data_IF_882818976229
#
_entry.id   IF_882818976229
#
_cell.length_a   1.000
_cell.length_b   1.000
_cell.length_c   1.000
_cell.angle_alpha   90.00
_cell.angle_beta   90.00
_cell.angle_gamma   90.00
#
_symmetry.space_group_name_H-M   'P 1'
#
loop_
_entity.id
_entity.type
_entity.pdbx_description
1 polymer ?
#
# COMPACT_ATOMS: atom_id res chain seq x y z
N UNK A 1 14.48 8.97 30.30
CA UNK A 1 15.32 8.87 29.59
C UNK A 1 15.06 8.38 28.06
N UNK A 2 14.67 8.71 27.31
CA UNK A 2 14.24 8.44 25.67
C UNK A 2 15.58 7.83 25.38
N UNK A 3 15.81 6.45 24.99
CA UNK A 3 16.99 6.30 24.20
C UNK A 3 17.10 6.86 22.97
N UNK A 4 17.82 7.56 22.37
CA UNK A 4 18.63 7.97 21.35
C UNK A 4 18.70 7.03 20.14
N UNK A 5 17.72 7.10 18.97
CA UNK A 5 17.51 6.04 18.13
C UNK A 5 19.31 6.11 17.47
N UNK A 6 18.98 4.44 17.58
CA UNK A 6 20.88 4.39 16.77
C UNK A 6 20.73 4.39 15.75
N UNK A 7 21.87 5.33 14.99
CA UNK A 7 22.16 5.07 13.90
C UNK A 7 21.98 4.65 12.73
N UNK A 8 21.30 4.77 11.88
CA UNK A 8 21.80 3.33 10.54
C UNK A 8 23.09 3.03 10.14
N UNK A 9 23.27 1.70 9.79
CA UNK A 9 24.35 1.51 9.51
C UNK A 9 24.93 1.96 7.84
N UNK A 10 25.77 2.67 7.79
CA UNK A 10 26.58 3.25 6.67
C UNK A 10 25.73 2.73 5.28
N UNK A 11 24.88 2.21 4.68
CA UNK A 11 24.86 1.88 3.74
C UNK A 11 22.81 2.22 2.84
N UNK A 12 22.89 3.19 1.95
CA UNK A 12 22.01 4.07 1.73
C UNK A 12 20.92 3.26 1.04
N UNK A 13 19.57 3.62 1.66
CA UNK A 13 18.19 2.55 1.71
C UNK A 13 17.73 3.06 0.35
N UNK A 14 17.83 2.22 -0.82
CA UNK A 14 16.74 2.91 -1.74
C UNK A 14 15.29 2.88 -1.42
N UNK A 15 14.87 2.95 -2.88
CA UNK A 15 12.99 2.57 -3.02
C UNK A 15 13.26 1.24 -3.85
N UNK A 16 12.45 0.76 -2.15
CA UNK A 16 12.08 -0.76 -2.77
C UNK A 16 11.05 -0.83 -4.02
N UNK A 17 10.73 -1.98 -5.03
CA UNK A 17 10.03 -1.69 -6.28
C UNK A 17 9.53 -2.72 -6.33
N UNK A 18 8.23 -3.41 -6.03
CA UNK A 18 7.42 -4.73 -6.41
C UNK A 18 6.94 -4.72 -7.01
N UNK A 19 6.70 -5.47 -8.09
CA UNK A 19 5.68 -5.80 -9.38
C UNK A 19 4.87 -7.20 -8.66
N UNK A 20 3.79 -7.13 -9.00
CA UNK A 20 2.38 -7.60 -8.59
C UNK A 20 1.54 -7.81 -10.36
N UNK A 21 1.66 -9.29 -10.62
CA UNK A 21 0.66 -9.77 -11.80
C UNK A 21 -0.46 -10.02 -11.59
N UNK A 22 -1.55 -9.51 -11.68
CA UNK A 22 -2.87 -10.25 -11.13
C UNK A 22 -3.41 -11.06 -12.17
N UNK A 23 -3.86 -12.32 -12.13
CA UNK A 23 -4.59 -13.28 -13.00
C UNK A 23 -5.44 -12.68 -14.09
N UNK A 24 -5.10 -13.13 -15.46
CA UNK A 24 -6.60 -12.85 -16.67
C UNK A 24 -7.91 -12.56 -15.83
N UNK A 25 -8.26 -11.31 -15.71
CA UNK A 25 -9.98 -11.03 -15.44
C UNK A 25 -11.07 -12.22 -16.16
N UNK A 26 -12.02 -12.97 -15.91
CA UNK A 26 -12.82 -13.69 -16.58
C UNK A 26 -13.23 -12.44 -18.40
N UNK A 27 -13.51 -11.68 -18.06
CA UNK A 27 -13.75 -11.39 -19.49
C UNK A 27 -12.63 -11.26 -20.51
N UNK A 28 -11.59 -10.63 -20.45
CA UNK A 28 -10.26 -11.05 -20.82
C UNK A 28 -9.68 -12.59 -21.34
N UNK A 29 -10.36 -13.84 -20.63
CA UNK A 29 -10.29 -14.98 -21.27
C UNK A 29 -11.49 -15.44 -21.87
N UNK A 30 -12.67 -14.91 -21.99
CA UNK A 30 -13.84 -15.40 -22.45
C UNK A 30 -13.31 -14.08 -24.15
N UNK A 31 -12.77 -13.24 -24.11
CA UNK A 31 -12.48 -12.35 -25.13
C UNK A 31 -11.15 -13.28 -25.98
N UNK A 32 -10.64 -14.00 -25.79
CA UNK A 32 -9.56 -14.87 -25.79
C UNK A 32 -8.05 -14.17 -25.69
N UNK A 33 -7.86 -13.45 -25.22
CA UNK A 33 -6.55 -12.87 -24.84
C UNK A 33 -5.46 -13.67 -24.14
N UNK A 34 -4.28 -13.63 -24.78
CA UNK A 34 -3.11 -14.75 -24.18
C UNK A 34 -2.59 -13.70 -22.51
N UNK A 35 -2.09 -14.56 -22.54
CA UNK A 35 -1.22 -13.85 -20.98
C UNK A 35 0.28 -13.57 -21.69
N UNK A 36 0.00 -12.38 -22.23
CA UNK A 36 2.07 -12.17 -22.00
C UNK A 36 2.65 -11.58 -21.52
N UNK A 37 2.78 -11.74 -19.65
CA UNK A 37 3.54 -11.16 -18.62
C UNK A 37 4.09 -12.72 -18.48
N UNK A 38 5.31 -12.89 -18.43
CA UNK A 38 5.99 -14.01 -17.56
C UNK A 38 6.75 -13.91 -16.17
N UNK A 39 5.87 -14.38 -15.35
CA UNK A 39 7.12 -13.90 -13.97
C UNK A 39 7.95 -15.38 -13.39
N UNK A 40 8.99 -15.04 -13.36
CA UNK A 40 9.86 -16.00 -12.35
C UNK A 40 10.42 -14.81 -10.88
N UNK A 41 9.18 -15.54 -9.98
CA UNK A 41 9.13 -15.27 -8.13
C UNK A 41 10.69 -15.20 -7.58
N UNK A 42 11.45 -16.44 -8.10
CA UNK A 42 12.47 -16.79 -7.49
C UNK A 42 13.55 -15.71 -8.08
N UNK A 43 13.55 -15.38 -9.45
CA UNK A 43 14.59 -14.60 -9.46
C UNK A 43 14.13 -13.35 -9.75
N UNK A 44 13.13 -12.39 -9.20
CA UNK A 44 13.06 -11.10 -9.18
C UNK A 44 12.52 -10.77 -10.33
N UNK A 45 12.27 -11.32 -11.66
CA UNK A 45 12.37 -11.05 -13.19
C UNK A 45 10.67 -11.23 -13.77
N UNK A 46 10.42 -10.29 -14.57
CA UNK A 46 9.60 -10.04 -15.21
C UNK A 46 9.95 -10.51 -16.63
N UNK A 47 9.29 -10.85 -17.79
CA UNK A 47 9.33 -11.11 -19.44
C UNK A 47 8.12 -10.85 -19.84
N UNK A 48 7.90 -9.37 -20.81
CA UNK A 48 7.19 -9.24 -21.76
C UNK A 48 7.47 -9.62 -22.85
N UNK A 49 6.34 -10.73 -23.48
CA UNK A 49 5.97 -11.30 -24.43
C UNK A 49 5.28 -10.06 -25.62
N UNK A 50 5.97 -9.93 -26.89
CA UNK A 50 4.94 -8.99 -27.77
C UNK A 50 4.67 -10.04 -28.92
N UNK A 51 2.91 -10.27 -28.49
CA UNK A 51 2.08 -10.57 -29.48
C UNK A 51 2.44 -10.58 -31.21
N UNK A 52 2.69 -9.87 -31.61
CA UNK A 52 3.23 -9.38 -33.12
C UNK A 52 4.33 -9.78 -33.65
N UNK A 53 5.81 -9.96 -32.38
CA UNK A 53 6.84 -10.39 -32.88
C UNK A 53 7.24 -11.14 -33.45
N UNK A 54 8.06 -10.89 -34.33
CA UNK A 54 8.50 -11.68 -35.40
C UNK A 54 9.71 -12.84 -34.46
N UNK A 55 9.62 -14.13 -35.66
CA UNK A 55 10.05 -15.39 -35.04
C UNK A 55 11.90 -15.28 -34.73
N UNK A 56 12.14 -15.26 -33.53
CA UNK A 56 13.49 -14.85 -32.97
C UNK A 56 13.86 -13.35 -32.11
N UNK A 57 12.43 -13.02 -32.06
CA UNK A 57 12.75 -11.96 -30.93
C UNK A 57 12.01 -12.04 -29.81
N UNK A 58 13.29 -11.03 -28.75
CA UNK A 58 13.78 -11.72 -27.54
C UNK A 58 12.74 -10.64 -26.59
N UNK A 59 12.25 -11.28 -25.98
CA UNK A 59 11.19 -10.95 -25.08
C UNK A 59 12.10 -10.12 -24.03
N UNK A 60 11.11 -8.42 -23.45
CA UNK A 60 11.48 -7.76 -23.00
C UNK A 60 11.57 -7.84 -21.65
N UNK A 61 13.08 -8.18 -20.62
CA UNK A 61 12.54 -8.33 -19.46
C UNK A 61 12.96 -7.65 -18.07
N UNK A 62 12.48 -7.39 -17.51
CA UNK A 62 13.01 -6.45 -16.09
C UNK A 62 12.94 -7.05 -14.88
N UNK A 63 13.91 -6.30 -14.08
CA UNK A 63 14.24 -7.10 -12.41
C UNK A 63 13.43 -6.07 -11.74
N UNK A 64 12.96 -6.87 -10.69
CA UNK A 64 12.53 -6.01 -9.29
C UNK A 64 13.20 -6.10 -8.04
N UNK A 65 13.15 -5.64 -6.83
CA UNK A 65 13.30 -6.09 -5.82
C UNK A 65 12.60 -8.11 -5.28
N UNK A 66 11.38 -7.67 -5.37
CA UNK A 66 10.53 -8.79 -5.98
C UNK A 66 9.05 -8.48 -6.81
N UNK A 67 9.20 -9.87 -7.37
CA UNK A 67 8.24 -10.30 -8.46
C UNK A 67 7.10 -10.95 -7.90
N UNK A 68 5.83 -10.89 -8.06
CA UNK A 68 4.14 -11.96 -7.47
C UNK A 68 3.62 -12.01 -9.13
N UNK A 69 3.61 -13.23 -8.89
CA UNK A 69 2.64 -13.72 -9.56
C UNK A 69 1.18 -13.92 -9.51
N UNK A 70 0.33 -14.66 -10.27
CA UNK A 70 -1.13 -14.72 -10.15
C UNK A 70 -1.66 -15.52 -9.08
N UNK A 71 -0.36 -16.37 -8.32
CA UNK A 71 -0.59 -17.31 -7.60
C UNK A 71 -0.50 -16.78 -6.14
N UNK A 72 0.42 -15.86 -6.40
CA UNK A 72 0.97 -15.07 -4.51
C UNK A 72 0.02 -14.74 -3.95
N UNK A 73 0.03 -14.80 -3.15
CA UNK A 73 -1.62 -14.15 -1.67
C UNK A 73 -1.33 -12.85 -1.05
N UNK A 74 -2.45 -12.29 -0.71
CA UNK A 74 -2.43 -11.16 -0.04
C UNK A 74 -1.23 -11.18 1.38
N UNK A 75 -1.48 -12.63 1.76
CA UNK A 75 -0.97 -13.05 2.93
C UNK A 75 0.93 -12.81 2.71
N UNK A 76 1.04 -13.69 1.58
CA UNK A 76 2.67 -13.63 1.32
C UNK A 76 3.25 -12.29 0.89
N UNK A 77 2.69 -11.43 0.23
CA UNK A 77 2.78 -10.55 -0.62
C UNK A 77 3.62 -9.32 0.73
N UNK A 78 1.87 -9.56 1.62
CA UNK A 78 2.47 -8.51 3.06
C UNK A 78 3.76 -9.32 4.04
N UNK A 79 3.42 -10.20 4.20
CA UNK A 79 4.59 -10.56 5.04
C UNK A 79 6.39 -10.88 5.05
N UNK A 80 6.07 -10.81 3.19
CA UNK A 80 7.60 -11.02 3.00
C UNK A 80 7.67 -8.97 2.43
N UNK A 81 6.88 -8.07 1.58
CA UNK A 81 7.58 -7.58 1.42
C UNK A 81 7.07 -5.88 2.46
N UNK A 82 5.56 -6.34 3.01
CA UNK A 82 5.46 -4.80 3.48
C UNK A 82 5.35 -5.08 5.27
N UNK A 83 5.87 -6.43 6.18
CA UNK A 83 6.39 -6.53 7.25
C UNK A 83 7.23 -5.71 7.76
N UNK A 84 7.92 -5.78 6.96
CA UNK A 84 9.63 -5.36 7.42
C UNK A 84 9.18 -3.59 7.47
N UNK A 85 8.40 -2.90 6.30
CA UNK A 85 8.08 -1.63 6.20
C UNK A 85 7.49 -0.88 7.52
N UNK A 86 6.48 -1.72 7.75
CA UNK A 86 5.56 -1.44 9.20
C UNK A 86 6.27 -1.68 10.44
N UNK A 87 7.45 -3.03 10.23
CA UNK A 87 8.21 -3.23 11.86
C UNK A 87 9.08 -1.81 12.14
N UNK A 88 9.80 -1.33 10.84
CA UNK A 88 10.42 0.12 10.85
C UNK A 88 9.71 0.87 11.41
N UNK A 89 8.29 1.25 10.78
CA UNK A 89 7.33 2.45 11.46
C UNK A 89 7.32 2.44 12.64
N UNK A 90 6.75 0.71 13.05
CA UNK A 90 6.67 1.27 14.43
C UNK A 90 8.33 1.02 15.56
N UNK A 91 9.23 1.60 15.41
CA UNK A 91 10.51 1.95 15.79
C UNK A 91 10.59 2.83 15.59
N UNK A 92 9.68 4.17 15.02
CA UNK A 92 10.00 5.48 14.51
C UNK A 92 10.08 5.90 12.90
N UNK A 93 10.45 5.06 12.27
CA UNK A 93 10.65 5.41 10.89
C UNK A 93 9.30 5.80 10.47
N UNK A 94 9.84 7.02 8.78
CA UNK A 94 8.53 7.09 8.63
C UNK A 94 8.77 5.97 7.36
N UNK A 95 7.34 5.26 6.79
CA UNK A 95 7.19 4.55 5.65
C UNK A 95 6.02 4.98 4.88
N UNK A 96 6.03 4.36 3.85
CA UNK A 96 5.07 4.92 2.74
C UNK A 96 5.49 3.91 1.79
N UNK A 97 4.01 3.08 1.23
CA UNK A 97 3.33 2.09 0.31
C UNK A 97 3.05 2.60 -0.41
N UNK A 98 3.31 2.83 -1.96
CA UNK A 98 2.44 3.45 -3.24
C UNK A 98 2.30 2.22 -4.59
N UNK A 99 1.05 2.06 -4.27
CA UNK A 99 0.42 1.34 -5.13
C UNK A 99 0.34 2.13 -6.24
N UNK A 100 0.87 1.69 -7.60
CA UNK A 100 0.98 1.81 -9.36
C UNK A 100 0.75 1.43 -10.04
N UNK A 101 -0.06 1.77 -11.51
CA UNK A 101 -0.53 0.98 -12.56
C UNK A 101 -1.52 1.10 -12.90
N UNK A 102 -1.95 0.81 -14.62
CA UNK A 102 -2.80 1.23 -14.78
C UNK A 102 -4.40 0.67 -14.36
N UNK A 103 -5.80 1.55 -14.44
CA UNK A 103 -7.26 0.93 -13.68
C UNK A 103 -7.61 -0.45 -14.45
N UNK A 104 -7.92 -1.16 -13.20
CA UNK A 104 -8.26 -2.27 -13.19
C UNK A 104 -7.04 -3.38 -13.32
N UNK A 105 -6.40 -2.92 -12.70
CA UNK A 105 -4.74 -3.91 -12.31
C UNK A 105 -4.33 -4.53 -10.74
N UNK A 106 -5.68 -4.17 -10.12
CA UNK A 106 -5.87 -4.41 -8.89
C UNK A 106 -4.83 -3.65 -7.77
N UNK A 107 -4.60 -1.76 -7.81
CA UNK A 107 -4.01 -1.32 -7.34
C UNK A 107 -5.00 -1.57 -5.56
N UNK A 108 -6.41 -1.06 -5.49
CA UNK A 108 -7.46 -1.25 -5.07
C UNK A 108 -7.22 -2.50 -3.78
N UNK A 109 -7.23 -3.65 -4.65
CA UNK A 109 -7.26 -4.96 -4.12
C UNK A 109 -5.80 -5.25 -3.63
N UNK A 110 -4.60 -4.96 -4.10
CA UNK A 110 -3.66 -4.67 -3.40
C UNK A 110 -3.46 -4.21 -1.68
N UNK A 111 -4.35 -2.83 -1.89
CA UNK A 111 -3.78 -1.88 -0.53
C UNK A 111 -5.17 -2.46 0.08
N UNK A 112 -6.24 -2.16 0.14
CA UNK A 112 -7.91 -2.44 0.54
C UNK A 112 -7.86 -4.00 0.53
N UNK A 113 -7.76 -5.21 -0.39
CA UNK A 113 -8.09 -6.20 -0.82
C UNK A 113 -10.02 -6.10 -0.38
N UNK A 114 -10.55 -7.50 0.15
CA UNK A 114 -11.69 -7.50 0.61
C UNK A 114 -11.94 -7.88 1.77
N UNK A 115 -12.10 -6.84 2.46
CA UNK A 115 -12.48 -6.87 3.92
C UNK A 115 -12.99 -8.31 4.94
N UNK A 116 -14.08 -8.55 4.49
CA UNK A 116 -14.50 -9.22 4.77
C UNK A 116 -13.61 -10.97 4.58
N UNK A 117 -13.14 -11.16 4.15
CA UNK A 117 -12.71 -12.20 3.79
C UNK A 117 -11.22 -12.26 4.22
N UNK A 118 -10.71 -13.06 5.02
CA UNK A 118 -9.16 -13.01 6.06
C UNK A 118 -8.57 -12.94 4.91
N UNK A 119 -8.42 -14.22 4.20
CA UNK A 119 -6.99 -13.94 3.45
C UNK A 119 -7.21 -13.36 2.13
N UNK A 120 -8.27 -12.29 1.67
CA UNK A 120 -8.10 -11.72 0.87
C UNK A 120 -7.98 -9.90 1.51
N UNK A 121 -7.74 -9.32 2.64
CA UNK A 121 -7.63 -8.43 3.04
C UNK A 121 -6.08 -8.09 2.68
N UNK A 122 -6.22 -6.66 2.43
CA UNK A 122 -5.02 -6.06 1.82
C UNK A 122 -4.01 -5.58 3.15
N UNK A 123 -2.65 -4.90 2.07
CA UNK A 123 -1.83 -3.75 2.94
C UNK A 123 -2.59 -3.27 3.77
N UNK A 124 -3.78 -2.06 3.91
CA UNK A 124 -4.37 -1.72 5.13
C UNK A 124 -4.72 -2.48 6.21
N UNK A 125 -5.64 -3.07 5.96
CA UNK A 125 -6.37 -4.06 7.26
C UNK A 125 -5.22 -5.16 7.88
N UNK A 126 -4.11 -5.63 6.87
CA UNK A 126 -3.50 -6.53 7.41
C UNK A 126 -1.71 -5.19 8.30
N UNK A 127 -1.56 -4.12 7.56
CA UNK A 127 -0.78 -3.16 8.62
C UNK A 127 -1.41 -3.01 10.13
N UNK A 128 -2.85 -2.55 10.22
CA UNK A 128 -3.44 -2.27 10.82
C UNK A 128 -3.30 -3.45 12.22
N UNK A 129 -3.78 -4.49 12.07
CA UNK A 129 -3.82 -5.75 12.28
C UNK A 129 -2.62 -6.11 13.48
N UNK A 130 -1.30 -5.54 12.63
CA UNK A 130 -0.14 -6.10 12.39
C UNK A 130 0.23 -4.98 14.16
N UNK A 131 0.05 -3.55 13.80
CA UNK A 131 0.12 -2.59 15.06
C UNK A 131 -0.74 -2.59 15.78
N UNK A 132 -1.52 -2.84 16.33
CA UNK A 132 -2.42 -3.27 17.24
C UNK A 132 -2.09 -4.49 18.14
N UNK A 133 -1.61 -5.60 17.58
CA UNK A 133 -0.63 -6.74 17.27
C UNK A 133 0.51 -6.28 18.23
N UNK A 134 0.69 -5.71 17.75
CA UNK A 134 2.70 -5.18 18.16
C UNK A 134 2.34 -4.54 19.22
N UNK A 135 1.35 -3.43 19.47
CA UNK A 135 1.02 -2.55 20.43
C UNK A 135 0.68 -3.08 21.81
N UNK A 136 -0.61 -4.49 21.76
CA UNK A 136 -0.72 -5.42 22.62
C UNK A 136 0.08 -5.94 23.44
N UNK A 137 1.41 -6.65 22.75
CA UNK A 137 2.22 -7.08 23.19
C UNK A 137 3.09 -6.59 23.91
N UNK A 138 2.96 -4.91 23.48
CA UNK A 138 4.45 -4.70 24.19
C UNK A 138 4.07 -3.41 25.74
N UNK A 139 4.61 -4.11 26.52
CA UNK A 139 4.41 -3.55 27.73
C UNK A 139 4.88 -2.42 28.77
N UNK A 140 6.57 -2.28 27.65
CA UNK A 140 7.20 -1.12 28.69
C UNK A 140 7.15 0.55 27.64
N UNK A 141 6.32 0.60 26.79
CA UNK A 141 5.94 1.64 26.09
C UNK A 141 4.35 2.17 26.17
N UNK A 142 3.86 3.48 25.76
CA UNK A 142 2.79 3.68 25.63
C UNK A 142 2.83 3.98 24.24
N UNK A 143 1.32 4.05 23.51
CA UNK A 143 1.40 3.97 21.88
C UNK A 143 -0.06 4.67 21.71
N UNK A 144 0.52 5.64 21.33
CA UNK A 144 -1.12 6.58 20.62
C UNK A 144 -1.22 6.70 19.03
N UNK A 145 -1.93 5.58 18.63
CA UNK A 145 -2.49 5.21 17.20
C UNK A 145 -3.38 6.50 16.53
N UNK A 146 -2.77 6.94 15.43
CA UNK A 146 -3.78 7.79 15.22
C UNK A 146 -3.91 7.85 13.21
N UNK A 147 -5.16 8.10 12.70
CA UNK A 147 -5.56 8.23 11.62
C UNK A 147 -5.99 9.27 11.02
N UNK A 148 -5.52 9.35 10.01
CA UNK A 148 -6.19 10.68 9.01
C UNK A 148 -6.52 9.65 7.02
N UNK A 149 -7.28 10.31 6.57
CA UNK A 149 -8.08 9.97 5.47
C UNK A 149 -8.22 10.72 4.39
N UNK A 150 -7.13 11.21 3.27
CA UNK A 150 -7.58 12.22 2.65
C UNK A 150 -7.58 11.66 0.68
N UNK A 151 -8.08 12.26 -0.30
CA UNK A 151 -8.26 12.21 -1.07
C UNK A 151 -8.09 13.38 -2.15
N UNK A 152 -6.86 12.98 -3.24
CA UNK A 152 -6.36 13.99 -4.32
C UNK A 152 -6.88 14.15 -5.35
N UNK A 153 -7.86 15.15 -6.08
CA UNK A 153 -8.69 14.72 -6.93
C UNK A 153 -8.80 16.22 -7.54
N UNK A 154 -8.49 16.06 -9.04
CA UNK A 154 -8.31 17.65 -9.79
C UNK A 154 -7.72 18.35 -8.86
N UNK A 155 -6.65 18.13 -8.61
CA UNK A 155 -5.55 19.39 -7.75
C UNK A 155 -5.82 19.70 -6.41
N UNK A 156 -7.14 19.06 -6.05
CA UNK A 156 -7.74 19.23 -4.44
C UNK A 156 -7.27 18.09 -3.45
N UNK A 157 -7.04 18.67 -2.40
CA UNK A 157 -7.13 17.73 -1.46
C UNK A 157 -8.36 17.83 -0.48
N UNK A 158 -8.80 16.84 -0.39
CA UNK A 158 -10.10 16.47 0.39
C UNK A 158 -10.01 15.74 1.55
N UNK A 159 -10.85 15.93 2.97
CA UNK A 159 -10.69 15.43 3.88
C UNK A 159 -11.96 14.09 3.44
N UNK A 160 -11.86 12.90 3.88
CA UNK A 160 -12.58 12.10 3.47
C UNK A 160 -13.67 11.28 4.71
N UNK A 161 -12.83 11.85 6.10
CA UNK A 161 -13.44 11.52 7.64
C UNK A 161 -13.55 12.58 8.00
N UNK A 162 -14.00 14.52 7.03
CA UNK A 162 -14.38 15.55 7.59
C UNK A 162 -16.18 15.31 7.68
N UNK A 163 -16.50 15.84 8.14
CA UNK A 163 -18.31 16.09 8.20
C UNK A 163 -18.56 16.97 7.01
N UNK A 164 -17.83 18.31 6.63
CA UNK A 164 -17.72 19.05 5.49
C UNK A 164 -17.12 18.36 4.31
N UNK A 165 -17.44 17.85 3.03
CA UNK A 165 -16.75 17.32 2.51
C UNK A 165 -16.25 18.22 1.10
N UNK A 166 -16.94 19.50 1.28
CA UNK A 166 -16.53 20.82 -0.01
C UNK A 166 -15.71 21.58 0.68
N UNK A 167 -15.11 21.55 2.58
CA UNK A 167 -13.87 22.45 2.83
C UNK A 167 -12.55 21.78 1.70
N UNK A 168 -11.55 22.57 1.03
CA UNK A 168 -10.68 22.74 0.47
C UNK A 168 -9.67 22.71 1.54
N UNK A 169 -8.52 22.06 1.55
CA UNK A 169 -7.32 21.54 2.39
C UNK A 169 -6.21 21.99 1.72
N UNK A 170 -5.22 22.89 2.43
CA UNK A 170 -4.35 23.53 1.66
C UNK A 170 -2.64 22.91 2.10
N UNK A 171 -1.99 22.84 1.41
CA UNK A 171 -0.58 22.24 1.79
C UNK A 171 0.47 23.24 2.36
N UNK A 172 0.75 23.12 3.78
CA UNK A 172 2.17 23.82 4.44
C UNK A 172 3.34 23.15 4.68
N UNK A 173 4.17 24.18 4.90
CA UNK A 173 5.63 23.54 5.13
C UNK A 173 6.07 23.92 6.28
N UNK A 174 6.54 23.09 7.18
CA UNK A 174 7.26 23.19 8.38
C UNK A 174 8.36 22.93 8.59
N UNK A 175 9.42 23.74 9.06
CA UNK A 175 11.06 23.75 8.99
C UNK A 175 11.50 22.26 9.84
N UNK A 176 10.73 21.68 10.74
CA UNK A 176 11.16 20.40 11.33
C UNK A 176 10.27 18.98 10.80
N UNK A 177 8.87 19.28 10.03
CA UNK A 177 7.96 18.02 10.08
C UNK A 177 7.88 18.25 8.26
N UNK A 178 8.73 19.25 7.76
CA UNK A 178 8.48 18.80 6.09
C UNK A 178 6.78 19.34 5.59
N UNK A 179 6.33 18.67 4.55
CA UNK A 179 5.10 19.39 4.25
C UNK A 179 4.23 18.39 4.86
N UNK A 180 3.24 18.98 5.51
CA UNK A 180 1.66 18.73 6.39
C UNK A 180 0.52 19.31 5.26
N UNK A 181 -0.85 18.35 5.35
CA UNK A 181 -1.91 18.99 5.53
C UNK A 181 -2.76 20.21 6.50
N UNK A 182 -3.07 20.91 5.54
CA UNK A 182 -3.88 21.90 7.15
C UNK A 182 -4.84 21.29 7.45
N UNK A 183 -5.19 21.39 8.85
CA UNK A 183 -6.36 21.17 9.37
C UNK A 183 -7.35 19.82 8.57
N UNK A 184 -6.26 18.85 8.21
CA UNK A 184 -6.66 17.62 7.77
C UNK A 184 -6.92 16.83 9.79
N UNK A 185 -8.65 16.30 9.41
CA UNK A 185 -9.01 15.78 10.50
C UNK A 185 -8.06 14.17 10.48
N UNK A 186 -8.13 13.73 12.01
CA UNK A 186 -7.36 12.77 12.98
C UNK A 186 -7.99 12.05 13.68
N UNK A 187 -8.19 11.09 13.97
CA UNK A 187 -8.60 9.91 14.65
C UNK A 187 -8.51 9.06 15.22
N UNK A 188 -8.12 9.28 16.75
CA UNK A 188 -7.48 8.31 17.60
C UNK A 188 -8.44 6.69 17.60
N UNK A 189 -6.97 5.57 16.74
CA UNK A 189 -7.61 4.65 16.93
C UNK A 189 -7.14 3.66 18.09
N UNK A 190 -7.79 3.03 18.91
CA UNK A 190 -7.70 2.53 20.22
C UNK A 190 -7.90 1.15 19.99
N UNK A 191 -8.33 0.42 18.77
CA UNK A 191 -8.40 -1.26 18.36
C UNK A 191 -8.37 -1.39 16.39
N UNK A 192 -8.53 -2.15 16.01
CA UNK A 192 -7.97 -3.14 14.66
C UNK A 192 -10.13 -2.18 13.85
N UNK A 193 -11.25 -2.56 15.35
CA UNK A 193 -12.29 -1.86 14.70
C UNK A 193 -12.16 -0.45 14.30
N UNK A 194 -11.14 0.13 15.10
CA UNK A 194 -11.43 1.90 14.92
C UNK A 194 -11.35 1.90 12.63
N UNK A 195 -10.28 1.11 12.27
CA UNK A 195 -9.51 0.96 11.01
C UNK A 195 -10.98 1.00 10.27
N UNK A 196 -11.76 -0.22 10.69
CA UNK A 196 -13.28 -0.75 9.66
C UNK A 196 -13.85 0.96 9.86
N UNK A 197 -14.38 1.18 10.76
CA UNK A 197 -15.02 2.37 10.99
C UNK A 197 -14.60 3.38 9.84
N UNK A 198 -13.30 4.01 10.21
CA UNK A 198 -12.76 5.39 9.30
C UNK A 198 -12.42 4.48 7.75
N UNK A 199 -11.97 3.66 7.22
CA UNK A 199 -11.97 3.11 6.16
C UNK A 199 -13.80 3.00 5.58
N UNK A 200 -15.03 3.14 6.14
CA UNK A 200 -16.25 2.51 6.04
C UNK A 200 -16.32 4.04 5.55
N UNK A 201 -16.24 5.08 6.68
CA UNK A 201 -16.75 6.25 6.27
C UNK A 201 -15.41 7.12 5.15
N UNK A 202 -14.42 6.66 5.11
CA UNK A 202 -13.87 7.10 4.08
C UNK A 202 -13.95 6.92 2.46
N UNK A 203 -14.15 5.76 2.42
CA UNK A 203 -14.74 4.96 1.11
C UNK A 203 -16.11 6.00 0.60
N UNK A 204 -17.03 5.60 1.56
CA UNK A 204 -18.76 6.12 1.32
C UNK A 204 -18.47 7.68 1.10
N UNK A 205 -17.49 8.34 1.38
CA UNK A 205 -17.25 10.11 1.18
C UNK A 205 -16.25 9.92 -0.27
N UNK A 206 -15.43 9.11 -0.21
CA UNK A 206 -14.80 8.86 -1.92
C UNK A 206 -15.26 9.57 -2.85
N UNK A 207 -14.76 10.47 -3.90
CA UNK A 207 -14.99 10.23 -5.49
C UNK A 207 -15.31 9.07 -5.89
N UNK A 208 -16.34 8.97 -6.24
CA UNK A 208 -16.30 7.60 -7.23
C UNK A 208 -16.77 7.89 -8.76
N UNK A 209 -15.44 7.99 -9.61
CA UNK A 209 -14.84 8.34 -10.94
C UNK A 209 -15.71 7.55 -11.74
#
# INVERSE_FOLDING_TARGET
MVQSPQSPTSGGETVQVVLRCRPLSQKERDEGYPSIVNISEKDGTVGLNNPKAAAGDIPKQFAFDSVYGERSTQRDIYDETFRPLVDSVLQGYNGTILAYGQTGTGKTFTMEGIRDKPGLRGVIPNAFSHIFDYVSKTTHLQYLVRASYLEIYQEEIRDLLSKDQFRKLELREHSEMGVYVQDLSSYICKAEIDMENIMTIGNKNRSVG
#
